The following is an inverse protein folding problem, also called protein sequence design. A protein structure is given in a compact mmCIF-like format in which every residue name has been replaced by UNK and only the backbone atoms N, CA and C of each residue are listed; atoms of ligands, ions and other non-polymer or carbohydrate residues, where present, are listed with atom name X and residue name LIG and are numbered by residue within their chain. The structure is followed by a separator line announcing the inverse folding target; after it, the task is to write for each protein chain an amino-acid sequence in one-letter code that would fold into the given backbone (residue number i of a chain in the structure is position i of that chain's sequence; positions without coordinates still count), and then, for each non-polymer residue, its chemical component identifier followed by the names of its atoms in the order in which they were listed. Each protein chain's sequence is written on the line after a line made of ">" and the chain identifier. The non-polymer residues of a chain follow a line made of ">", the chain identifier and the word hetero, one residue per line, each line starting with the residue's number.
data_IF_568060932862
#
_entry.id   IF_568060932862
#
_cell.length_a   1.000
_cell.length_b   1.000
_cell.length_c   1.000
_cell.angle_alpha   90.00
_cell.angle_beta   90.00
_cell.angle_gamma   90.00
#
_symmetry.space_group_name_H-M   'P 1'
#
loop_
_entity.id
_entity.type
_entity.pdbx_description
1 polymer ?
#
# COMPACT_ATOMS: atom_id res chain seq x y z
N UNK A 1 7.57 9.37 -25.70
CA UNK A 1 7.96 10.61 -25.31
C UNK A 1 6.57 11.32 -24.43
N UNK A 2 7.04 11.86 -23.27
CA UNK A 2 6.56 12.09 -22.24
C UNK A 2 5.13 13.53 -22.68
N UNK A 3 3.96 13.01 -22.49
CA UNK A 3 2.71 14.27 -22.36
C UNK A 3 2.52 14.41 -20.53
N UNK A 4 3.06 15.57 -20.40
CA UNK A 4 3.17 16.28 -19.06
C UNK A 4 1.29 17.24 -19.03
N UNK A 5 0.55 16.79 -18.29
CA UNK A 5 0.09 17.98 -17.53
C UNK A 5 -1.57 18.43 -18.83
N UNK A 6 -2.75 17.79 -18.55
CA UNK A 6 -4.04 18.56 -18.85
C UNK A 6 -5.18 18.39 -17.98
N UNK A 7 -5.31 19.46 -17.46
CA UNK A 7 -6.29 19.47 -16.38
C UNK A 7 -7.92 19.05 -16.87
N UNK A 8 -8.22 18.67 -15.88
CA UNK A 8 -10.24 17.93 -16.15
C UNK A 8 -10.37 16.87 -15.56
N UNK A 9 -10.91 16.97 -14.80
CA UNK A 9 -10.75 15.66 -13.60
C UNK A 9 -12.12 15.12 -13.99
N UNK A 10 -11.92 13.56 -15.38
CA UNK A 10 -12.90 13.34 -15.22
C UNK A 10 -12.01 11.45 -14.59
N UNK A 11 -12.61 11.18 -13.37
CA UNK A 11 -12.43 10.04 -12.84
C UNK A 11 -13.25 9.07 -13.79
N UNK A 12 -12.75 8.21 -14.83
CA UNK A 12 -13.04 7.22 -15.73
C UNK A 12 -13.23 6.25 -14.71
N UNK A 13 -14.50 5.58 -14.37
CA UNK A 13 -14.58 4.59 -13.89
C UNK A 13 -14.41 3.67 -14.51
N UNK A 14 -13.10 3.00 -15.02
CA UNK A 14 -12.70 2.36 -15.94
C UNK A 14 -12.91 0.91 -14.35
N UNK A 15 -13.31 0.30 -14.56
CA UNK A 15 -13.85 -1.22 -13.90
C UNK A 15 -12.88 -1.72 -14.68
N UNK A 16 -11.56 -1.89 -14.51
CA UNK A 16 -10.71 -3.04 -15.24
C UNK A 16 -11.11 -3.74 -14.50
N UNK A 17 -10.94 -5.38 -15.39
CA UNK A 17 -11.11 -6.63 -15.00
C UNK A 17 -9.93 -7.20 -13.96
N UNK A 18 -10.42 -7.34 -13.11
CA UNK A 18 -9.41 -8.18 -12.06
C UNK A 18 -8.34 -8.87 -13.42
N UNK A 19 -7.32 -9.31 -13.20
CA UNK A 19 -6.38 -8.62 -12.52
C UNK A 19 -5.26 -7.53 -12.88
N UNK A 20 -5.81 -6.46 -13.68
CA UNK A 20 -5.20 -5.54 -14.49
C UNK A 20 -4.89 -4.37 -13.22
N UNK A 21 -4.92 -4.50 -11.99
CA UNK A 21 -4.37 -3.85 -10.74
C UNK A 21 -3.23 -4.71 -9.91
N UNK A 22 -2.54 -5.95 -10.32
CA UNK A 22 -2.49 -6.79 -9.53
C UNK A 22 -2.97 -7.72 -8.04
N UNK A 23 -3.18 -8.61 -8.20
CA UNK A 23 -3.46 -9.11 -6.76
C UNK A 23 -2.79 -9.21 -6.05
N UNK A 24 -2.40 -8.07 -4.77
CA UNK A 24 -1.79 -7.93 -3.96
C UNK A 24 -1.78 -9.47 -2.77
N UNK A 25 -1.03 -10.01 -2.64
CA UNK A 25 -1.02 -11.17 -2.53
C UNK A 25 -2.03 -11.49 -0.88
N UNK A 26 -2.32 -11.99 -0.88
CA UNK A 26 -3.65 -11.87 0.27
C UNK A 26 -2.87 -12.38 1.47
N UNK A 27 -2.63 -11.87 2.40
CA UNK A 27 -2.05 -12.79 3.44
C UNK A 27 -3.08 -13.06 4.56
N UNK A 28 -3.18 -14.47 3.89
CA UNK A 28 -4.55 -15.70 4.46
C UNK A 28 -4.43 -16.07 6.02
N UNK A 29 -2.93 -16.63 6.06
CA UNK A 29 -2.65 -17.16 7.41
C UNK A 29 -2.15 -16.10 8.15
N UNK A 30 -2.04 -14.57 8.46
CA UNK A 30 -1.73 -13.81 9.02
C UNK A 30 -0.22 -13.43 9.45
N UNK A 31 0.54 -14.37 8.53
CA UNK A 31 2.45 -14.18 9.24
C UNK A 31 2.38 -12.89 9.28
N UNK A 32 2.41 -11.77 8.59
CA UNK A 32 2.44 -10.33 8.56
C UNK A 32 1.67 -9.51 9.43
N UNK A 33 0.99 -10.51 10.08
CA UNK A 33 0.04 -9.47 11.19
C UNK A 33 0.79 -8.45 12.36
N UNK A 34 1.90 -9.13 12.69
CA UNK A 34 2.79 -8.41 13.83
C UNK A 34 3.49 -7.16 13.25
N UNK A 35 3.97 -6.88 11.68
CA UNK A 35 4.53 -6.02 10.88
C UNK A 35 3.38 -4.80 11.05
N UNK A 36 2.53 -5.27 10.58
CA UNK A 36 1.15 -4.67 9.98
C UNK A 36 0.88 -3.96 11.63
N UNK A 37 0.30 -4.76 12.82
CA UNK A 37 0.27 -3.95 13.65
C UNK A 37 1.36 -2.42 14.18
N UNK A 38 2.26 -2.80 14.37
CA UNK A 38 3.58 -2.05 14.58
C UNK A 38 3.29 -0.64 13.54
N UNK A 39 3.14 -0.96 11.88
CA UNK A 39 2.97 0.04 11.15
C UNK A 39 1.88 1.19 11.89
N UNK A 40 1.19 0.54 11.67
CA UNK A 40 -0.53 0.91 12.29
C UNK A 40 -0.42 1.70 13.70
N UNK A 41 -0.06 1.04 14.59
CA UNK A 41 0.63 1.68 15.83
C UNK A 41 1.61 3.15 15.68
N UNK A 42 2.22 3.34 14.83
CA UNK A 42 3.09 4.40 14.49
C UNK A 42 2.23 5.32 13.49
N UNK A 43 0.91 5.19 12.75
CA UNK A 43 0.32 5.67 11.97
C UNK A 43 -0.05 6.62 12.84
N UNK A 44 -0.75 6.05 13.79
CA UNK A 44 -1.45 6.42 14.81
C UNK A 44 -0.89 7.47 16.13
N UNK A 45 0.36 7.13 16.25
CA UNK A 45 1.22 7.91 17.30
C UNK A 45 1.50 9.18 16.21
N UNK A 46 1.79 9.16 15.28
CA UNK A 46 2.31 10.55 14.03
C UNK A 46 0.79 11.12 13.57
N UNK A 47 -0.33 10.45 14.09
CA UNK A 47 -1.09 11.12 13.42
C UNK A 47 -1.54 11.41 12.03
N UNK A 48 -1.01 10.29 11.29
CA UNK A 48 -1.14 9.71 9.79
C UNK A 48 0.32 10.63 9.35
N UNK A 49 0.56 11.58 10.38
CA UNK A 49 1.65 12.37 9.20
C UNK A 49 2.59 11.39 8.43
N UNK A 50 3.40 11.54 7.34
CA UNK A 50 4.58 10.99 6.84
C UNK A 50 6.08 11.23 7.29
N UNK A 51 5.32 10.12 8.56
CA UNK A 51 7.46 9.67 9.40
C UNK A 51 7.92 8.78 8.41
N UNK A 52 9.31 8.72 8.61
CA UNK A 52 10.03 8.33 7.74
C UNK A 52 9.85 6.76 8.55
N UNK A 53 9.92 6.84 10.02
CA UNK A 53 9.75 5.23 11.05
C UNK A 53 8.65 4.71 10.76
N UNK A 54 7.66 4.89 10.21
CA UNK A 54 6.09 4.86 9.52
C UNK A 54 6.42 4.00 8.14
N UNK A 55 7.10 4.87 7.27
CA UNK A 55 7.91 4.48 6.15
C UNK A 55 8.58 2.75 6.07
N UNK A 56 9.76 3.14 7.13
CA UNK A 56 10.32 1.78 6.94
C UNK A 56 9.21 0.54 7.86
N UNK A 57 8.34 0.95 8.38
CA UNK A 57 7.20 0.08 8.78
C UNK A 57 6.75 -0.94 7.70
N UNK A 58 6.16 0.33 6.73
CA UNK A 58 5.21 0.01 5.81
C UNK A 58 6.00 -0.77 5.21
N UNK A 59 7.48 -0.73 4.52
CA UNK A 59 7.71 -0.90 3.36
C UNK A 59 8.31 -2.51 4.07
N UNK A 60 8.87 -2.67 5.25
CA UNK A 60 8.89 -3.99 6.17
C UNK A 60 7.30 -5.02 5.98
N UNK A 61 6.45 -4.53 6.46
CA UNK A 61 5.27 -4.86 5.82
C UNK A 61 4.97 -5.34 4.75
N UNK A 62 5.09 -4.83 3.48
CA UNK A 62 4.89 -5.15 1.72
C UNK A 62 5.76 -5.98 1.97
N UNK A 63 7.07 -5.67 2.28
CA UNK A 63 8.22 -6.92 1.77
C UNK A 63 7.67 -8.43 2.86
N UNK A 64 7.22 -8.50 3.92
CA UNK A 64 6.53 -9.63 4.13
C UNK A 64 5.52 -10.23 3.36
N UNK A 65 4.82 -9.55 2.78
CA UNK A 65 3.52 -10.09 1.89
C UNK A 65 4.36 -10.36 0.42
N UNK A 66 5.41 -10.20 -0.10
CA UNK A 66 5.86 -10.53 -0.65
C UNK A 66 7.15 -11.58 -0.67
N UNK A 67 7.33 -11.79 0.06
CA UNK A 67 7.86 -12.98 0.54
C UNK A 67 7.12 -14.19 0.47
N UNK A 68 5.88 -14.32 1.49
CA UNK A 68 5.21 -14.96 1.83
C UNK A 68 3.85 -15.40 0.82
N UNK A 69 3.97 -14.88 -0.67
CA UNK A 69 3.26 -15.47 -1.84
C UNK A 69 3.77 -16.95 -2.18
#
# INVERSE_FOLDING_TARGET
>A
MSTFGSPGGRMVNNKHSPPERGSFPLDHDGECKSVMQSYLNCMKKVRGMNDPECRDLAKSYLSCRMDRN
#
